data_IF_147662942472
#
_entry.id   IF_147662942472
#
_cell.length_a   1.000
_cell.length_b   1.000
_cell.length_c   1.000
_cell.angle_alpha   90.00
_cell.angle_beta   90.00
_cell.angle_gamma   90.00
#
_symmetry.space_group_name_H-M   'P 1'
#
loop_
_entity.id
_entity.type
_entity.pdbx_description
1 polymer ?
#
# COMPACT_ATOMS: atom_id res chain seq x y z
N UNK A 1 17.89 65.81 31.11
CA UNK A 1 17.40 66.73 30.50
C UNK A 1 17.16 66.29 28.55
N UNK A 2 16.09 66.56 28.13
CA UNK A 2 15.76 67.17 27.04
C UNK A 2 14.26 67.29 27.03
N UNK A 3 13.60 68.46 26.38
CA UNK A 3 12.50 68.97 26.72
C UNK A 3 12.59 69.03 24.81
N UNK A 4 12.28 67.75 23.77
CA UNK A 4 12.00 67.94 22.87
C UNK A 4 10.68 68.95 22.82
N UNK A 5 10.41 70.12 22.26
CA UNK A 5 9.59 70.83 21.71
C UNK A 5 9.19 70.36 20.83
N UNK A 6 7.80 70.08 20.73
CA UNK A 6 7.48 69.47 19.42
C UNK A 6 6.99 70.65 18.28
N UNK A 7 7.89 71.38 17.78
CA UNK A 7 7.54 72.28 16.68
C UNK A 7 6.72 71.85 15.77
N UNK A 8 5.43 72.30 16.09
CA UNK A 8 4.17 72.35 15.52
C UNK A 8 4.17 72.57 14.22
N UNK A 9 4.04 71.29 13.21
CA UNK A 9 4.22 71.28 11.58
C UNK A 9 3.68 72.82 11.18
N UNK A 10 3.95 73.79 10.79
CA UNK A 10 2.95 75.05 10.23
C UNK A 10 3.31 75.34 8.62
N UNK A 11 2.27 75.63 8.43
CA UNK A 11 2.17 76.19 6.65
C UNK A 11 1.28 77.08 6.56
N UNK A 12 2.25 78.75 5.90
CA UNK A 12 1.98 79.58 5.56
C UNK A 12 1.04 79.99 3.87
N UNK A 13 -0.03 80.73 3.81
CA UNK A 13 -0.34 81.13 2.95
C UNK A 13 0.82 81.47 1.64
N UNK A 14 1.84 81.93 2.20
CA UNK A 14 3.15 81.77 0.98
C UNK A 14 3.44 80.69 0.44
N UNK A 15 3.45 79.66 1.15
CA UNK A 15 3.91 78.30 0.71
C UNK A 15 3.21 77.70 0.28
N UNK A 16 2.17 78.05 0.59
CA UNK A 16 0.18 77.69 -0.12
C UNK A 16 0.40 78.21 -1.77
N UNK A 17 1.02 79.67 -1.71
CA UNK A 17 0.61 79.80 -3.12
C UNK A 17 2.01 79.79 -3.86
N UNK A 18 2.95 79.13 -3.31
CA UNK A 18 3.89 78.30 -4.23
C UNK A 18 4.01 77.08 -4.38
N UNK A 19 3.33 76.01 -3.83
CA UNK A 19 3.11 74.96 -3.79
C UNK A 19 1.90 74.76 -5.10
N UNK A 20 0.52 75.72 -5.13
CA UNK A 20 -0.21 75.67 -6.01
C UNK A 20 0.49 76.61 -7.74
N UNK A 21 1.66 77.47 -7.58
CA UNK A 21 1.87 77.74 -8.54
C UNK A 21 0.99 79.46 -8.73
N UNK A 22 0.08 79.83 -7.71
CA UNK A 22 -0.77 80.89 -7.95
C UNK A 22 0.08 82.19 -6.78
N UNK A 23 -0.33 83.48 -7.28
CA UNK A 23 0.01 84.82 -6.73
C UNK A 23 -0.99 84.62 -4.82
N UNK A 24 0.22 85.15 -4.43
CA UNK A 24 -0.08 85.47 -2.67
C UNK A 24 -1.67 86.35 -2.79
N UNK A 25 -2.17 86.93 -3.95
CA UNK A 25 -3.10 87.74 -3.49
C UNK A 25 -4.19 86.60 -3.85
N UNK A 26 -4.43 86.05 -4.30
CA UNK A 26 -5.30 84.89 -4.75
C UNK A 26 -5.46 84.19 -3.98
N UNK A 27 -4.69 83.70 -3.55
CA UNK A 27 -4.84 82.62 -1.99
C UNK A 27 -5.04 83.30 -1.40
N UNK A 28 -5.02 84.42 -0.32
CA UNK A 28 -5.41 85.21 0.49
C UNK A 28 -6.70 85.32 0.55
N UNK A 29 -7.41 86.26 -0.90
CA UNK A 29 -8.79 86.33 -1.40
C UNK A 29 -9.91 84.65 -1.30
N UNK A 30 -9.04 83.85 -1.56
CA UNK A 30 -9.86 82.66 -1.76
C UNK A 30 -9.64 82.17 0.24
N UNK A 31 -9.00 82.39 0.97
CA UNK A 31 -8.99 81.98 2.46
C UNK A 31 -9.90 82.87 3.00
N UNK A 32 -10.20 84.32 2.54
CA UNK A 32 -11.10 85.19 2.94
C UNK A 32 -12.65 84.72 2.34
N UNK A 33 -12.96 84.35 1.33
CA UNK A 33 -13.90 83.32 1.16
C UNK A 33 -14.36 82.27 1.30
N UNK A 34 -13.72 81.50 1.70
CA UNK A 34 -13.44 80.14 2.00
C UNK A 34 -14.40 80.59 3.79
N UNK A 35 -13.65 81.36 4.72
CA UNK A 35 -13.74 81.96 6.07
C UNK A 35 -15.31 82.38 6.23
N UNK A 36 -15.17 83.07 4.91
CA UNK A 36 -17.01 84.28 4.67
C UNK A 36 -17.93 82.36 4.53
N UNK A 37 -17.56 81.34 4.23
CA UNK A 37 -18.21 80.20 3.80
C UNK A 37 -18.66 79.60 5.27
N UNK A 38 -17.88 79.71 5.82
CA UNK A 38 -17.80 78.87 7.43
C UNK A 38 -16.88 77.68 6.68
N UNK A 39 -16.15 77.66 5.75
CA UNK A 39 -16.00 76.20 5.39
C UNK A 39 -14.55 75.76 5.99
N UNK A 40 -14.04 76.46 6.00
CA UNK A 40 -12.41 76.84 6.73
C UNK A 40 -12.62 77.67 8.33
N UNK A 41 -11.85 77.49 9.32
CA UNK A 41 -12.03 78.40 10.30
C UNK A 41 -11.15 79.38 10.66
N UNK A 42 -11.40 80.89 10.87
CA UNK A 42 -10.67 81.86 10.91
C UNK A 42 -9.08 81.60 11.32
N UNK A 43 -8.18 81.76 10.27
CA UNK A 43 -6.78 81.60 10.25
C UNK A 43 -6.07 82.75 10.83
N UNK A 44 -5.11 82.72 12.19
CA UNK A 44 -4.55 83.85 12.29
C UNK A 44 -3.47 84.28 11.19
N UNK A 45 -4.09 85.80 11.21
CA UNK A 45 -2.54 86.91 10.35
C UNK A 45 -1.45 86.87 11.38
N UNK A 46 -0.58 86.69 10.54
CA UNK A 46 1.12 87.30 10.69
C UNK A 46 1.45 87.88 9.97
N UNK A 47 2.62 88.58 10.54
CA UNK A 47 3.54 89.63 9.58
C UNK A 47 5.04 88.67 9.04
N UNK A 48 5.21 88.26 7.61
CA UNK A 48 6.08 87.34 7.88
C UNK A 48 6.64 87.99 6.97
N UNK A 49 8.43 87.59 7.25
CA UNK A 49 9.55 88.20 5.76
C UNK A 49 9.13 87.43 4.59
N UNK A 50 8.80 88.26 3.18
CA UNK A 50 8.52 87.97 2.13
C UNK A 50 10.19 87.53 1.64
N UNK A 51 11.16 86.56 1.47
CA UNK A 51 12.36 86.75 1.04
C UNK A 51 11.71 86.61 -0.66
N UNK A 52 10.36 86.85 -1.16
CA UNK A 52 11.03 86.95 -2.81
C UNK A 52 10.69 88.42 -3.24
N UNK A 53 10.27 89.65 -2.56
CA UNK A 53 10.56 90.95 -2.78
C UNK A 53 12.13 91.49 -2.21
N UNK A 54 12.41 91.67 -3.57
CA UNK A 54 13.86 92.42 -3.40
C UNK A 54 13.64 93.92 -2.77
N UNK A 55 12.69 94.27 -2.39
CA UNK A 55 12.46 95.51 -2.07
C UNK A 55 12.59 96.32 -0.26
N UNK A 56 12.90 97.46 0.37
CA UNK A 56 13.02 97.04 1.68
C UNK A 56 12.00 97.08 2.70
N UNK A 57 10.78 97.17 2.02
CA UNK A 57 9.58 96.58 2.68
C UNK A 57 9.19 95.40 2.62
N UNK A 58 10.24 94.38 2.72
CA UNK A 58 10.44 92.67 2.54
C UNK A 58 8.96 91.76 3.53
N UNK A 59 8.00 92.63 4.17
CA UNK A 59 6.97 92.11 5.44
C UNK A 59 5.88 92.38 5.04
N UNK A 60 5.56 90.67 4.38
CA UNK A 60 4.29 90.73 3.91
C UNK A 60 3.10 89.93 4.86
N UNK A 61 2.09 90.44 5.56
CA UNK A 61 1.31 89.57 6.19
C UNK A 61 0.53 88.29 5.29
N UNK A 62 0.62 86.98 6.07
CA UNK A 62 0.32 85.80 5.73
C UNK A 62 -0.15 85.04 6.70
N UNK A 63 -1.32 84.30 6.72
CA UNK A 63 -2.31 83.20 7.12
C UNK A 63 -1.63 82.01 7.39
N UNK A 64 -1.31 81.87 8.66
CA UNK A 64 -0.71 80.40 9.28
C UNK A 64 -1.49 79.43 9.72
N UNK A 65 -1.45 78.16 9.26
CA UNK A 65 -1.89 77.17 9.55
C UNK A 65 -1.48 76.03 9.88
N UNK A 66 -1.66 75.47 11.36
CA UNK A 66 -1.32 74.91 12.25
C UNK A 66 -2.55 73.93 13.16
N UNK A 67 -1.66 72.59 13.23
CA UNK A 67 -2.36 71.81 14.12
C UNK A 67 -3.29 70.82 13.29
N UNK A 68 -4.26 69.84 13.35
CA UNK A 68 -5.12 69.10 12.35
C UNK A 68 -5.65 69.71 11.61
N UNK A 69 -6.65 71.18 12.59
CA UNK A 69 -7.62 71.89 11.58
C UNK A 69 -6.55 72.65 10.82
N UNK A 70 -5.69 73.33 10.89
CA UNK A 70 -4.66 74.01 9.94
C UNK A 70 -4.34 72.93 9.02
N UNK A 71 -4.23 72.21 9.14
CA UNK A 71 -3.60 70.94 7.81
C UNK A 71 -4.65 70.50 7.10
N UNK A 72 -6.14 70.46 7.90
CA UNK A 72 -7.65 70.52 6.88
C UNK A 72 -7.83 71.64 5.87
N UNK A 73 -7.65 72.56 6.65
CA UNK A 73 -8.44 74.01 6.12
C UNK A 73 -7.32 74.06 4.94
N UNK A 74 -5.75 74.17 5.08
CA UNK A 74 -4.97 74.45 4.35
C UNK A 74 -5.15 73.34 3.11
N UNK A 75 -5.24 72.08 3.10
CA UNK A 75 -5.84 71.16 2.12
C UNK A 75 -7.07 71.94 1.06
N UNK A 76 -8.12 72.19 1.81
CA UNK A 76 -9.24 72.50 1.42
C UNK A 76 -8.66 73.95 0.75
N UNK A 77 -7.85 75.14 0.63
CA UNK A 77 -7.91 76.11 0.07
C UNK A 77 -6.96 74.96 -1.07
N UNK A 78 -6.00 74.73 -0.93
CA UNK A 78 -5.42 74.15 -1.90
C UNK A 78 -6.06 73.05 -2.83
N UNK A 79 -6.90 72.48 -2.80
CA UNK A 79 -8.30 71.88 -3.56
C UNK A 79 -9.29 72.98 -4.59
N UNK A 80 -9.36 73.99 -3.66
CA UNK A 80 -10.28 74.95 -4.51
C UNK A 80 -9.21 75.41 -5.41
N UNK A 81 -7.89 76.08 -5.10
CA UNK A 81 -6.75 76.19 -5.86
C UNK A 81 -6.24 75.68 -7.22
N UNK A 82 -6.24 74.37 -7.27
CA UNK A 82 -5.98 73.61 -8.07
C UNK A 82 -7.33 72.25 -8.52
N UNK A 83 -7.80 72.78 -9.22
CA UNK A 83 -9.26 71.38 -9.90
C UNK A 83 -8.49 70.65 -10.09
N UNK A 84 -7.30 70.67 -10.88
CA UNK A 84 -6.39 69.37 -11.24
C UNK A 84 -6.23 68.57 -10.05
N UNK A 85 -5.92 68.87 -9.16
CA UNK A 85 -5.43 68.12 -8.04
C UNK A 85 -6.77 67.46 -7.17
N UNK A 86 -7.68 68.21 -7.42
CA UNK A 86 -9.28 67.25 -7.12
C UNK A 86 -9.71 66.63 -8.10
N UNK A 87 -9.41 66.50 -9.37
CA UNK A 87 -9.74 65.71 -10.66
C UNK A 87 -8.92 64.88 -10.12
N UNK A 88 -7.94 64.73 -10.04
CA UNK A 88 -6.75 63.55 -10.06
C UNK A 88 -7.45 62.65 -8.73
N UNK A 89 -7.77 63.13 -7.37
CA UNK A 89 -8.32 62.33 -6.17
C UNK A 89 -9.51 62.13 -6.74
N UNK A 90 -10.76 62.29 -7.62
CA UNK A 90 -11.70 61.50 -8.26
C UNK A 90 -11.88 60.98 -9.02
N UNK A 91 -10.65 61.22 -9.92
CA UNK A 91 -10.34 59.17 -11.29
C UNK A 91 -9.76 58.42 -10.04
N UNK A 92 -9.00 58.86 -8.81
CA UNK A 92 -8.47 57.57 -8.62
C UNK A 92 -9.57 56.63 -7.48
N UNK A 93 -10.11 58.02 -6.75
CA UNK A 93 -11.89 57.07 -6.20
C UNK A 93 -12.68 56.15 -7.39
N UNK A 94 -12.58 56.90 -8.35
CA UNK A 94 -13.28 55.77 -9.63
C UNK A 94 -12.45 54.57 -10.30
N UNK A 95 -11.15 54.50 -10.11
CA UNK A 95 -10.29 53.28 -10.50
C UNK A 95 -10.57 52.41 -9.42
N UNK A 96 -10.29 53.04 -8.49
CA UNK A 96 -10.74 51.79 -7.45
C UNK A 96 -12.16 51.39 -6.64
N UNK A 97 -13.74 52.11 -7.41
CA UNK A 97 -14.66 51.70 -7.13
C UNK A 97 -15.18 50.88 -8.45
N UNK A 98 -14.41 50.93 -9.76
CA UNK A 98 -14.42 50.04 -11.08
C UNK A 98 -13.76 49.18 -10.86
N UNK A 99 -12.55 48.86 -10.02
CA UNK A 99 -11.61 47.95 -9.47
C UNK A 99 -12.17 46.81 -8.80
N UNK A 100 -13.66 47.42 -7.75
CA UNK A 100 -14.56 46.28 -7.01
C UNK A 100 -15.65 45.68 -7.91
N UNK A 101 -16.05 46.32 -8.74
CA UNK A 101 -17.11 46.18 -9.57
C UNK A 101 -16.92 44.96 -10.42
N UNK A 102 -15.69 44.66 -10.79
CA UNK A 102 -14.70 44.02 -11.80
C UNK A 102 -14.71 42.61 -10.81
N UNK A 103 -14.65 42.59 -9.14
CA UNK A 103 -14.52 41.12 -8.36
C UNK A 103 -15.76 40.84 -8.49
N UNK A 104 -16.20 39.56 -8.65
CA UNK A 104 -17.66 38.60 -8.89
C UNK A 104 -18.20 38.80 -7.59
N UNK A 105 -19.65 38.90 -7.30
CA UNK A 105 -20.32 39.22 -6.50
C UNK A 105 -20.46 38.18 -5.83
N UNK A 106 -20.26 37.65 -4.37
CA UNK A 106 -20.55 36.62 -3.52
C UNK A 106 -21.29 35.45 -3.95
N UNK A 107 -22.47 36.45 -4.41
CA UNK A 107 -23.48 35.54 -5.12
C UNK A 107 -23.51 34.69 -6.10
N UNK A 108 -22.35 35.48 -7.20
CA UNK A 108 -22.37 34.93 -8.51
C UNK A 108 -21.19 33.86 -7.65
N UNK A 109 -19.69 33.92 -7.38
CA UNK A 109 -19.10 32.77 -7.23
C UNK A 109 -20.27 31.54 -6.34
N UNK A 110 -20.60 31.63 -5.20
CA UNK A 110 -21.51 31.03 -4.53
C UNK A 110 -22.40 30.17 -5.87
N UNK A 111 -23.08 30.61 -6.80
CA UNK A 111 -23.60 30.27 -7.88
C UNK A 111 -22.53 29.10 -8.84
N UNK A 112 -21.89 30.12 -9.13
CA UNK A 112 -20.65 29.19 -10.38
C UNK A 112 -20.21 27.95 -9.61
N UNK A 113 -19.80 27.79 -7.86
CA UNK A 113 -19.15 26.61 -7.31
C UNK A 113 -20.26 25.26 -7.28
N UNK A 114 -22.02 26.06 -7.30
CA UNK A 114 -22.94 25.16 -7.37
C UNK A 114 -23.37 24.36 -8.43
N UNK A 115 -22.75 25.17 -9.49
CA UNK A 115 -22.89 24.44 -11.13
C UNK A 115 -21.92 23.26 -10.83
N UNK A 116 -20.49 23.84 -10.79
CA UNK A 116 -19.37 23.02 -10.89
C UNK A 116 -19.81 21.43 -9.80
N UNK A 117 -20.61 21.76 -8.23
CA UNK A 117 -20.48 20.49 -7.82
C UNK A 117 -21.43 19.77 -8.37
N UNK A 118 -22.54 20.46 -9.20
CA UNK A 118 -23.73 19.71 -9.74
C UNK A 118 -23.16 18.86 -10.79
N UNK A 119 -21.98 19.26 -11.42
CA UNK A 119 -21.31 18.88 -12.92
C UNK A 119 -20.52 17.49 -12.24
N UNK A 120 -19.83 18.09 -11.26
CA UNK A 120 -18.81 16.61 -10.73
C UNK A 120 -19.51 15.91 -10.02
N UNK A 121 -20.36 16.07 -9.52
CA UNK A 121 -21.55 14.95 -9.17
C UNK A 121 -21.87 13.99 -10.19
N UNK A 122 -22.61 14.45 -11.66
CA UNK A 122 -22.65 13.25 -12.52
C UNK A 122 -21.73 12.57 -13.30
N UNK A 123 -20.99 13.59 -12.84
CA UNK A 123 -19.10 12.42 -13.39
C UNK A 123 -18.92 11.84 -12.34
N UNK A 124 -19.19 12.06 -11.29
CA UNK A 124 -19.09 10.77 -10.18
C UNK A 124 -19.48 9.32 -10.84
N UNK A 125 -20.99 9.95 -10.64
CA UNK A 125 -22.01 9.30 -10.91
C UNK A 125 -21.64 7.90 -12.47
N UNK A 126 -21.10 8.85 -13.34
CA UNK A 126 -21.28 8.20 -14.41
C UNK A 126 -19.86 7.17 -14.25
N UNK A 127 -18.89 7.60 -13.61
CA UNK A 127 -17.66 6.86 -13.13
C UNK A 127 -17.83 5.40 -12.45
N UNK A 128 -18.40 5.80 -11.19
CA UNK A 128 -19.23 4.61 -10.31
C UNK A 128 -19.85 3.55 -11.23
N UNK A 129 -20.58 3.94 -12.26
CA UNK A 129 -21.60 3.18 -13.39
C UNK A 129 -20.50 2.44 -13.62
N UNK A 130 -19.45 3.39 -14.49
CA UNK A 130 -18.83 2.22 -15.30
C UNK A 130 -17.91 1.16 -14.58
N UNK A 131 -17.33 1.72 -13.55
CA UNK A 131 -16.80 0.62 -12.46
C UNK A 131 -17.53 -0.52 -12.04
N UNK A 132 -19.19 -0.29 -11.70
CA UNK A 132 -19.59 -1.21 -11.64
C UNK A 132 -19.73 -2.55 -12.79
N UNK A 133 -19.92 -2.12 -14.00
CA UNK A 133 -20.00 -2.80 -15.28
C UNK A 133 -18.64 -3.62 -15.11
N UNK A 134 -17.34 -2.86 -15.31
CA UNK A 134 -16.04 -3.53 -15.29
C UNK A 134 -15.69 -4.51 -14.34
N UNK A 135 -15.93 -3.63 -13.29
CA UNK A 135 -15.68 -5.38 -11.65
C UNK A 135 -16.77 -6.41 -12.26
N UNK A 136 -18.15 -6.32 -12.55
CA UNK A 136 -18.88 -7.91 -12.88
C UNK A 136 -18.28 -8.14 -13.96
N UNK A 137 -17.95 -7.60 -15.07
CA UNK A 137 -16.33 -8.30 -16.23
C UNK A 137 -15.43 -8.83 -15.90
N UNK A 138 -14.75 -8.28 -14.78
CA UNK A 138 -13.61 -9.19 -14.62
C UNK A 138 -14.04 -9.93 -13.57
N UNK A 139 -15.22 -10.01 -12.80
CA UNK A 139 -15.75 -11.24 -11.65
C UNK A 139 -15.73 -11.94 -12.75
N UNK A 140 -16.87 -12.53 -14.27
CA UNK A 140 -17.23 -13.34 -14.93
C UNK A 140 -15.57 -13.98 -15.41
N UNK A 141 -14.85 -13.21 -16.04
CA UNK A 141 -13.26 -13.26 -16.52
C UNK A 141 -12.83 -14.19 -15.20
N UNK A 142 -12.90 -14.07 -14.19
CA UNK A 142 -12.32 -14.09 -13.13
C UNK A 142 -12.60 -16.15 -12.80
N UNK A 143 -13.61 -16.22 -13.00
CA UNK A 143 -14.53 -17.59 -13.02
C UNK A 143 -14.17 -18.11 -14.41
N UNK A 144 -14.61 -17.67 -15.49
CA UNK A 144 -14.01 -18.64 -16.88
C UNK A 144 -12.31 -18.96 -16.25
N UNK A 145 -11.41 -18.01 -15.89
CA UNK A 145 -9.99 -18.10 -15.80
C UNK A 145 -9.73 -19.44 -14.66
N UNK A 146 -10.58 -19.55 -13.34
CA UNK A 146 -11.24 -20.43 -12.73
C UNK A 146 -11.30 -21.75 -13.25
N UNK A 147 -12.32 -22.08 -14.15
CA UNK A 147 -12.57 -22.74 -14.98
C UNK A 147 -11.56 -24.05 -15.76
N UNK A 148 -10.45 -22.77 -16.50
CA UNK A 148 -10.00 -22.94 -17.40
C UNK A 148 -8.56 -23.71 -16.68
N UNK A 149 -8.28 -22.87 -15.76
CA UNK A 149 -7.52 -23.56 -14.41
C UNK A 149 -7.74 -24.59 -13.96
N UNK A 150 -8.79 -25.52 -13.45
CA UNK A 150 -9.18 -26.20 -12.89
C UNK A 150 -8.86 -27.54 -13.98
N UNK A 151 -9.08 -27.25 -14.94
CA UNK A 151 -9.37 -27.83 -15.99
C UNK A 151 -10.96 -28.60 -15.84
N UNK A 152 -11.62 -28.60 -17.27
CA UNK A 152 -12.98 -29.43 -17.48
C UNK A 152 -12.89 -30.48 -16.83
N UNK A 153 -11.83 -30.90 -16.15
CA UNK A 153 -12.05 -32.27 -16.14
C UNK A 153 -13.29 -33.43 -14.96
N UNK A 154 -13.70 -34.01 -16.16
CA UNK A 154 -14.88 -34.81 -14.80
C UNK A 154 -14.48 -35.14 -13.70
N UNK A 155 -15.84 -34.77 -12.70
CA UNK A 155 -15.49 -35.03 -11.29
C UNK A 155 -15.16 -36.40 -11.22
N UNK A 156 -14.13 -36.22 -10.00
CA UNK A 156 -13.57 -38.07 -9.57
C UNK A 156 -12.16 -38.05 -10.64
N UNK A 157 -11.96 -37.66 -11.84
CA UNK A 157 -10.98 -37.90 -12.76
C UNK A 157 -9.05 -36.90 -12.54
N UNK A 158 -8.70 -37.89 -12.26
CA UNK A 158 -7.24 -36.72 -12.49
C UNK A 158 -6.21 -37.09 -13.77
N UNK A 159 -5.39 -36.48 -13.69
CA UNK A 159 -4.21 -36.44 -15.61
C UNK A 159 -3.17 -37.26 -14.51
N UNK A 160 -2.41 -38.00 -15.03
CA UNK A 160 -0.91 -38.83 -15.20
C UNK A 160 0.06 -37.98 -14.36
N UNK A 161 0.21 -36.44 -14.50
CA UNK A 161 0.85 -35.62 -14.33
C UNK A 161 0.74 -35.54 -12.77
N UNK A 162 -0.27 -35.31 -12.63
CA UNK A 162 -1.32 -34.75 -10.96
C UNK A 162 -0.93 -35.87 -9.87
N UNK A 163 -1.11 -36.76 -10.73
CA UNK A 163 -0.96 -37.97 -10.05
C UNK A 163 0.10 -38.69 -10.19
N UNK A 164 1.31 -38.66 -10.46
CA UNK A 164 2.34 -39.03 -9.77
C UNK A 164 3.08 -37.96 -9.11
N UNK A 165 2.26 -36.99 -9.56
CA UNK A 165 2.88 -35.75 -7.81
C UNK A 165 2.24 -35.99 -6.95
N UNK A 166 1.20 -36.53 -6.41
CA UNK A 166 0.26 -36.91 -5.67
C UNK A 166 0.73 -38.40 -5.09
N UNK A 167 1.04 -39.30 -5.24
CA UNK A 167 1.75 -40.89 -5.15
C UNK A 167 3.61 -41.05 -4.98
N UNK A 168 3.85 -39.75 -5.37
CA UNK A 168 5.56 -40.26 -5.46
C UNK A 168 6.00 -41.22 -7.15
N UNK A 169 5.13 -41.81 -7.35
CA UNK A 169 5.49 -42.75 -8.55
C UNK A 169 5.50 -41.46 -9.26
N UNK A 170 6.22 -42.77 -10.77
CA UNK A 170 6.80 -41.80 -12.22
C UNK A 170 5.65 -42.07 -12.86
N UNK A 171 5.05 -41.19 -13.85
CA UNK A 171 4.19 -41.54 -15.00
C UNK A 171 3.88 -42.73 -15.22
N UNK A 172 4.68 -43.47 -15.99
CA UNK A 172 4.66 -44.52 -16.23
C UNK A 172 4.60 -45.73 -15.25
N UNK A 173 5.21 -45.35 -14.21
CA UNK A 173 4.44 -46.63 -13.24
C UNK A 173 3.25 -46.12 -12.78
N UNK A 174 2.04 -44.88 -12.88
CA UNK A 174 1.33 -44.96 -12.51
C UNK A 174 0.72 -45.40 -13.68
N UNK A 175 0.86 -45.82 -14.90
CA UNK A 175 -0.14 -46.05 -16.09
C UNK A 175 0.15 -47.50 -16.03
N UNK A 176 1.30 -48.02 -15.66
CA UNK A 176 1.10 -49.52 -15.70
C UNK A 176 0.17 -50.36 -14.11
N UNK A 177 0.24 -49.50 -13.28
CA UNK A 177 -0.92 -49.83 -11.90
C UNK A 177 -2.42 -49.35 -12.38
N UNK A 178 -2.38 -48.40 -13.56
CA UNK A 178 -4.17 -48.51 -14.33
C UNK A 178 -4.12 -49.77 -14.93
N UNK A 179 -3.69 -50.35 -15.54
CA UNK A 179 -3.34 -51.17 -16.45
C UNK A 179 -3.50 -52.71 -15.48
N UNK A 180 -2.62 -52.59 -14.73
CA UNK A 180 -2.77 -53.70 -14.37
C UNK A 180 -3.87 -54.18 -13.01
N UNK A 181 -4.46 -53.00 -12.67
CA UNK A 181 -5.53 -53.16 -12.04
C UNK A 181 -6.77 -52.79 -12.62
N UNK A 182 -6.86 -52.58 -13.53
CA UNK A 182 -8.13 -52.36 -14.79
C UNK A 182 -8.92 -51.23 -14.76
N UNK A 183 -8.07 -50.33 -14.16
CA UNK A 183 -8.58 -48.80 -13.40
C UNK A 183 -9.52 -47.87 -14.32
N UNK A 184 -10.76 -47.37 -14.30
CA UNK A 184 -11.55 -46.32 -15.25
C UNK A 184 -10.44 -45.40 -15.76
N UNK A 185 -10.58 -45.38 -17.25
CA UNK A 185 -9.02 -44.39 -17.99
C UNK A 185 -10.35 -43.55 -18.68
N UNK A 186 -9.73 -42.16 -18.67
CA UNK A 186 -10.76 -41.39 -20.43
C UNK A 186 -10.49 -40.69 -21.35
N UNK A 187 -10.48 -39.82 -21.54
CA UNK A 187 -9.99 -38.97 -22.74
C UNK A 187 -10.35 -37.59 -22.48
N UNK A 188 -9.34 -36.39 -21.87
CA UNK A 188 -10.11 -34.96 -21.43
C UNK A 188 -9.24 -34.56 -22.66
N UNK A 189 -10.26 -33.19 -23.17
CA UNK A 189 -10.32 -32.36 -23.77
C UNK A 189 -10.09 -31.50 -23.20
N UNK A 190 -8.76 -30.56 -23.46
CA UNK A 190 -8.52 -29.20 -23.31
C UNK A 190 -7.60 -28.08 -24.01
N UNK A 191 -8.13 -26.53 -23.60
CA UNK A 191 -7.28 -25.81 -24.79
C UNK A 191 -6.24 -25.29 -24.00
N UNK A 192 -5.02 -25.21 -24.77
CA UNK A 192 -3.55 -25.23 -24.53
C UNK A 192 -3.59 -23.45 -24.15
N UNK A 193 -2.39 -22.64 -23.78
CA UNK A 193 -2.20 -21.55 -23.48
C UNK A 193 -2.02 -20.41 -24.69
N UNK A 194 -2.01 -21.16 -25.87
CA UNK A 194 -2.28 -21.04 -27.26
C UNK A 194 -3.63 -20.87 -27.94
N UNK A 195 -4.51 -21.22 -27.17
CA UNK A 195 -5.93 -21.55 -28.15
C UNK A 195 -6.01 -22.92 -28.75
N UNK A 196 -4.85 -23.92 -28.80
CA UNK A 196 -4.92 -25.18 -29.48
C UNK A 196 -5.76 -26.19 -28.62
N UNK A 197 -6.58 -26.98 -28.93
CA UNK A 197 -7.45 -28.15 -28.80
C UNK A 197 -6.32 -29.15 -28.49
N UNK A 198 -6.21 -29.92 -27.26
CA UNK A 198 -5.41 -30.89 -26.64
C UNK A 198 -5.91 -31.88 -26.33
N UNK A 199 -5.29 -32.83 -26.18
CA UNK A 199 -5.84 -34.55 -25.81
C UNK A 199 -5.09 -34.73 -24.66
N UNK A 200 -5.66 -34.78 -23.35
CA UNK A 200 -4.69 -35.99 -22.54
C UNK A 200 -5.43 -37.37 -21.49
N UNK A 201 -4.90 -38.19 -21.45
CA UNK A 201 -5.50 -39.61 -20.74
C UNK A 201 -5.35 -38.66 -19.30
N UNK A 202 -6.55 -39.11 -18.73
CA UNK A 202 -7.05 -39.35 -17.09
C UNK A 202 -7.62 -40.74 -16.85
N UNK A 203 -7.49 -40.62 -15.63
CA UNK A 203 -7.93 -41.50 -14.81
C UNK A 203 -9.03 -41.68 -13.43
N UNK A 204 -9.77 -42.35 -13.14
CA UNK A 204 -10.61 -42.49 -12.09
C UNK A 204 -9.71 -42.68 -10.65
N UNK A 205 -9.77 -41.50 -9.77
CA UNK A 205 -9.18 -40.90 -8.70
C UNK A 205 -9.00 -42.53 -7.80
N UNK A 206 -10.58 -42.51 -7.48
CA UNK A 206 -11.07 -43.47 -6.21
C UNK A 206 -10.40 -44.70 -6.03
N UNK A 207 -10.85 -45.07 -7.23
CA UNK A 207 -10.23 -46.71 -7.92
C UNK A 207 -8.74 -46.87 -7.91
N UNK A 208 -8.19 -46.00 -7.90
CA UNK A 208 -6.75 -45.52 -8.16
C UNK A 208 -6.42 -45.79 -6.82
N UNK A 209 -6.36 -44.95 -5.94
CA UNK A 209 -5.92 -44.65 -4.68
C UNK A 209 -6.28 -45.98 -4.13
N UNK A 210 -7.48 -46.63 -4.06
CA UNK A 210 -7.30 -47.89 -3.59
C UNK A 210 -6.84 -49.19 -4.36
N UNK A 211 -6.20 -48.96 -5.61
CA UNK A 211 -5.39 -49.94 -5.79
C UNK A 211 -4.24 -49.98 -5.59
N UNK A 212 -3.36 -48.57 -5.37
CA UNK A 212 -2.07 -48.34 -5.03
C UNK A 212 -2.10 -48.28 -3.67
N UNK A 213 -2.86 -48.17 -2.39
CA UNK A 213 -3.22 -48.63 -1.41
C UNK A 213 -2.85 -50.08 -0.80
N UNK A 214 -3.18 -50.92 -1.82
CA UNK A 214 -3.21 -52.32 -1.73
C UNK A 214 -1.68 -52.97 -2.41
N UNK A 215 -1.26 -51.94 -3.54
CA UNK A 215 -0.15 -52.41 -4.02
C UNK A 215 0.64 -52.08 -2.82
N UNK A 216 0.96 -50.99 -2.05
CA UNK A 216 1.86 -50.10 -0.94
C UNK A 216 1.47 -51.18 0.21
N UNK A 217 0.70 -52.16 0.49
CA UNK A 217 0.63 -52.87 1.64
C UNK A 217 1.33 -54.33 1.26
N UNK A 218 1.15 -54.63 -0.15
CA UNK A 218 1.74 -56.19 -0.81
C UNK A 218 2.93 -55.97 -1.22
N UNK A 219 3.65 -54.88 -1.14
CA UNK A 219 5.18 -54.44 -1.86
C UNK A 219 5.83 -55.21 -0.73
N UNK A 220 7.08 -55.61 -1.27
CA UNK A 220 8.24 -55.91 -0.88
C UNK A 220 9.48 -55.10 -1.06
N UNK A 221 9.85 -54.52 0.49
CA UNK A 221 11.55 -53.69 0.46
C UNK A 221 12.41 -54.66 -0.33
N UNK A 222 13.23 -53.77 -1.44
CA UNK A 222 14.19 -54.45 -2.25
C UNK A 222 15.15 -53.47 -2.54
N UNK A 223 16.28 -53.30 -1.51
CA UNK A 223 17.42 -52.22 -1.99
C UNK A 223 16.43 -51.14 -1.27
N UNK A 224 16.92 -50.10 -2.70
CA UNK A 224 16.35 -48.68 -2.87
C UNK A 224 15.07 -48.63 -3.21
N UNK A 225 14.15 -50.19 -3.24
CA UNK A 225 13.39 -49.76 -4.03
C UNK A 225 11.97 -50.96 -3.67
N UNK A 226 10.83 -50.42 -4.03
CA UNK A 226 9.26 -51.84 -3.63
C UNK A 226 9.70 -52.46 -4.76
N UNK A 227 9.46 -54.04 -4.31
CA UNK A 227 8.71 -54.77 -5.67
C UNK A 227 7.98 -54.98 -5.40
N UNK A 228 6.79 -55.43 -6.34
CA UNK A 228 5.52 -56.15 -6.67
C UNK A 228 5.20 -57.09 -7.49
N UNK A 229 4.48 -58.13 -7.56
CA UNK A 229 4.30 -59.09 -8.29
C UNK A 229 3.78 -58.16 -9.85
N UNK A 230 2.36 -57.31 -9.62
CA UNK A 230 2.01 -56.73 -10.83
C UNK A 230 2.84 -55.51 -11.49
N UNK A 231 3.59 -54.94 -10.55
CA UNK A 231 4.69 -53.59 -10.96
C UNK A 231 5.87 -53.74 -11.07
N UNK A 232 6.07 -54.68 -10.49
CA UNK A 232 7.77 -54.84 -10.79
C UNK A 232 8.40 -54.15 -9.89
N UNK A 233 9.72 -53.49 -10.02
CA UNK A 233 10.44 -52.47 -9.04
C UNK A 233 9.81 -51.09 -9.55
N UNK A 234 9.43 -50.69 -8.38
CA UNK A 234 9.12 -49.07 -8.56
C UNK A 234 9.93 -48.27 -7.19
N UNK A 235 9.70 -47.03 -7.22
CA UNK A 235 9.89 -45.90 -6.18
C UNK A 235 8.59 -45.32 -6.48
N UNK A 236 8.76 -44.49 -4.50
CA UNK A 236 7.31 -43.82 -4.08
C UNK A 236 8.40 -42.91 -3.71
N UNK A 237 8.27 -42.05 -3.82
CA UNK A 237 9.21 -40.70 -3.25
C UNK A 237 8.37 -40.56 -1.74
N UNK A 238 7.05 -40.05 -1.53
CA UNK A 238 6.29 -40.45 -0.22
C UNK A 238 6.27 -41.49 0.56
N UNK A 239 6.88 -42.63 0.18
CA UNK A 239 6.65 -43.81 0.93
C UNK A 239 8.19 -44.51 0.69
N UNK A 240 8.87 -44.26 1.58
CA UNK A 240 10.71 -44.50 1.76
C UNK A 240 10.57 -46.21 1.72
N UNK A 241 11.77 -46.71 1.18
CA UNK A 241 11.85 -48.39 1.31
C UNK A 241 12.46 -48.41 2.55
N UNK A 242 12.35 -49.16 3.70
CA UNK A 242 12.91 -49.32 4.78
C UNK A 242 14.23 -49.31 4.64
N UNK A 243 15.20 -49.38 5.20
CA UNK A 243 16.78 -49.59 4.86
C UNK A 243 16.75 -51.42 5.36
N UNK A 244 17.76 -52.47 4.19
CA UNK A 244 17.31 -53.70 4.81
C UNK A 244 18.78 -53.15 5.71
N UNK A 245 18.78 -54.28 7.22
CA UNK A 245 19.47 -54.22 7.80
C UNK A 245 20.70 -54.57 7.53
N UNK A 246 21.63 -53.97 7.54
CA UNK A 246 23.07 -54.01 7.01
C UNK A 246 23.67 -55.15 7.71
N UNK A 247 24.89 -55.72 7.21
CA UNK A 247 25.77 -57.57 7.91
C UNK A 247 25.86 -56.75 9.13
N UNK A 248 26.64 -55.57 8.84
CA UNK A 248 27.62 -54.69 10.00
C UNK A 248 27.01 -53.22 10.07
N UNK A 249 26.07 -53.60 11.29
CA UNK A 249 25.46 -52.31 11.94
C UNK A 249 26.56 -52.12 13.04
N UNK A 250 27.04 -50.66 13.15
CA UNK A 250 28.15 -50.02 14.09
C UNK A 250 27.06 -50.21 15.37
N UNK A 251 27.66 -50.79 17.05
CA UNK A 251 26.84 -50.44 18.43
C UNK A 251 26.17 -49.27 18.23
N UNK A 252 26.63 -48.30 18.25
CA UNK A 252 25.95 -46.70 18.05
C UNK A 252 24.70 -46.70 17.14
N UNK A 253 24.84 -47.30 16.24
CA UNK A 253 23.94 -47.17 15.12
C UNK A 253 22.51 -48.15 15.57
N UNK A 254 23.17 -49.36 16.22
CA UNK A 254 21.92 -50.40 16.72
C UNK A 254 21.37 -49.70 18.25
N UNK A 255 21.80 -48.83 19.14
CA UNK A 255 22.00 -48.01 20.50
C UNK A 255 20.65 -46.96 20.04
N UNK A 256 21.14 -46.46 19.07
CA UNK A 256 20.42 -45.17 18.43
C UNK A 256 18.68 -45.66 17.67
N UNK A 257 18.74 -47.38 17.00
CA UNK A 257 17.02 -47.43 16.77
C UNK A 257 16.80 -47.92 18.08
N UNK A 258 17.34 -48.66 19.14
CA UNK A 258 16.56 -48.72 20.39
C UNK A 258 16.18 -47.70 20.77
N UNK A 259 16.35 -46.85 20.85
CA UNK A 259 16.00 -45.52 21.63
C UNK A 259 15.09 -44.49 20.85
N UNK A 260 15.15 -44.91 19.66
CA UNK A 260 13.76 -44.27 18.55
C UNK A 260 12.81 -45.00 18.57
N UNK A 261 13.16 -46.15 19.28
CA UNK A 261 11.65 -46.95 19.12
C UNK A 261 11.23 -47.99 18.00
N UNK A 262 12.34 -48.11 16.97
CA UNK A 262 12.29 -48.58 15.39
C UNK A 262 12.42 -49.71 16.23
N UNK A 263 12.56 -50.50 16.92
CA UNK A 263 12.84 -51.89 17.41
C UNK A 263 11.72 -52.66 18.24
N UNK A 264 11.24 -53.72 18.21
CA UNK A 264 11.03 -54.41 18.86
C UNK A 264 12.52 -56.07 19.73
N UNK A 265 12.48 -55.96 20.88
CA UNK A 265 12.98 -56.27 21.55
C UNK A 265 12.76 -57.75 22.67
N UNK A 266 12.68 -58.84 22.03
CA UNK A 266 12.43 -59.97 22.94
C UNK A 266 13.43 -60.80 24.09
N UNK A 267 13.22 -60.88 25.65
CA UNK A 267 14.02 -61.22 26.11
C UNK A 267 13.81 -63.00 26.66
N UNK A 268 14.89 -64.14 26.53
CA UNK A 268 14.63 -65.30 27.08
C UNK A 268 14.63 -65.31 28.61
N UNK A 269 13.72 -66.04 29.57
CA UNK A 269 13.34 -65.86 30.81
C UNK A 269 14.61 -66.28 32.00
N UNK A 270 15.80 -67.08 30.92
CA UNK A 270 16.96 -67.89 31.67
C UNK A 270 18.00 -66.91 31.52
N UNK A 271 17.65 -65.61 30.75
CA UNK A 271 19.36 -65.47 30.55
C UNK A 271 19.27 -63.87 31.80
N UNK A 272 20.15 -63.68 32.15
CA UNK A 272 20.43 -62.07 32.88
C UNK A 272 20.14 -60.98 32.12
N UNK A 273 19.72 -60.25 32.80
CA UNK A 273 19.11 -58.52 32.73
C UNK A 273 19.70 -58.21 31.23
N UNK A 274 21.07 -58.43 30.52
CA UNK A 274 22.16 -57.60 29.61
C UNK A 274 22.19 -58.07 28.49
N UNK A 275 20.71 -58.82 27.80
CA UNK A 275 20.41 -60.12 26.87
C UNK A 275 19.69 -59.72 26.17
N UNK A 276 19.77 -59.10 24.74
CA UNK A 276 18.37 -58.60 24.07
C UNK A 276 18.33 -58.98 22.58
N UNK A 277 17.74 -59.48 21.87
CA UNK A 277 17.51 -60.30 20.60
C UNK A 277 16.27 -59.37 19.84
N UNK A 278 16.47 -59.09 18.46
CA UNK A 278 15.74 -58.45 16.86
C UNK A 278 15.38 -59.78 16.25
N UNK A 279 14.48 -59.29 16.34
CA UNK A 279 13.58 -59.15 14.58
C UNK A 279 12.63 -58.29 13.77
N UNK A 280 13.13 -57.98 12.96
CA UNK A 280 12.64 -56.66 12.39
C UNK A 280 11.70 -57.38 11.49
N UNK A 281 9.85 -57.41 11.34
CA UNK A 281 9.62 -57.63 10.55
C UNK A 281 8.57 -59.24 10.54
N UNK A 282 8.89 -59.72 11.97
CA UNK A 282 8.41 -60.97 11.94
C UNK A 282 8.89 -62.28 10.79
N UNK A 283 10.28 -61.74 10.85
CA UNK A 283 11.06 -63.50 9.94
C UNK A 283 11.63 -64.62 11.48
N UNK A 284 11.53 -65.38 10.90
CA UNK A 284 11.99 -66.53 12.06
C UNK A 284 13.48 -66.89 11.83
N UNK A 285 14.53 -65.95 10.91
CA UNK A 285 15.83 -66.31 10.80
C UNK A 285 16.32 -65.02 10.76
N UNK A 286 17.74 -65.23 11.65
CA UNK A 286 18.60 -64.22 10.91
C UNK A 286 18.92 -63.41 13.02
N UNK A 287 18.58 -64.02 13.71
CA UNK A 287 18.73 -63.95 15.05
C UNK A 287 19.99 -62.73 15.74
N UNK A 288 20.16 -61.79 16.30
CA UNK A 288 21.11 -61.03 16.82
C UNK A 288 20.91 -60.77 18.27
N UNK A 289 22.10 -60.49 18.99
CA UNK A 289 22.66 -60.77 20.52
C UNK A 289 23.37 -59.75 20.65
N UNK A 290 23.55 -58.50 22.09
CA UNK A 290 24.13 -57.80 22.53
C UNK A 290 25.04 -58.48 23.41
N UNK A 291 26.11 -58.48 23.40
CA UNK A 291 26.90 -59.44 24.85
C UNK A 291 28.12 -58.66 24.74
N UNK A 292 28.60 -58.09 26.29
CA UNK A 292 29.90 -57.52 26.09
C UNK A 292 30.12 -56.72 25.15
N UNK A 293 29.13 -56.09 24.62
CA UNK A 293 29.30 -54.76 23.90
C UNK A 293 29.13 -55.25 22.68
N UNK A 294 29.41 -56.28 21.90
CA UNK A 294 29.57 -56.64 20.61
C UNK A 294 28.48 -57.75 20.47
N UNK A 295 28.43 -57.60 19.16
CA UNK A 295 26.90 -58.36 17.86
C UNK A 295 27.06 -59.59 17.74
N UNK A 296 26.54 -60.28 18.42
CA UNK A 296 26.75 -61.87 18.10
C UNK A 296 25.25 -62.66 17.31
N UNK A 297 25.39 -63.03 16.16
CA UNK A 297 24.42 -63.37 15.33
C UNK A 297 24.62 -65.50 16.43
N UNK A 298 22.98 -65.40 16.16
CA UNK A 298 22.10 -66.76 17.30
C UNK A 298 21.16 -67.14 16.20
N UNK A 299 21.36 -68.45 16.03
CA UNK A 299 20.28 -69.26 15.46
C UNK A 299 19.30 -69.63 16.74
N UNK A 300 18.18 -69.13 16.25
CA UNK A 300 16.90 -69.08 17.61
C UNK A 300 16.18 -70.19 17.29
N UNK A 301 15.39 -71.46 18.05
CA UNK A 301 14.43 -71.67 17.98
C UNK A 301 13.14 -71.28 18.23
N UNK A 302 12.40 -71.28 17.01
CA UNK A 302 10.74 -70.81 17.72
C UNK A 302 10.26 -70.98 19.18
N UNK A 303 10.44 -71.63 19.58
CA UNK A 303 10.13 -72.19 21.30
C UNK A 303 10.82 -71.18 22.44
N UNK A 304 11.80 -70.62 21.27
CA UNK A 304 12.83 -69.88 22.55
C UNK A 304 12.31 -68.46 22.81
N UNK A 305 10.92 -68.19 22.13
CA UNK A 305 11.01 -66.65 22.48
C UNK A 305 9.21 -66.58 23.33
N UNK A 306 9.95 -66.07 24.60
CA UNK A 306 8.82 -66.36 25.08
C UNK A 306 7.73 -65.28 25.51
N UNK A 307 7.93 -64.07 24.99
CA UNK A 307 7.58 -62.45 25.19
C UNK A 307 7.90 -61.52 24.27
N UNK A 308 6.94 -60.73 23.32
CA UNK A 308 6.97 -59.60 22.75
C UNK A 308 6.29 -58.59 23.29
N UNK A 309 7.16 -57.83 24.36
CA UNK A 309 6.90 -56.75 25.06
C UNK A 309 7.78 -55.89 24.67
N UNK A 310 7.51 -54.39 23.57
CA UNK A 310 7.58 -53.37 23.23
C UNK A 310 8.39 -52.19 24.39
N UNK A 311 9.82 -52.41 24.37
CA UNK A 311 10.28 -51.39 25.46
C UNK A 311 10.20 -49.88 24.47
N UNK A 312 9.38 -49.49 24.77
CA UNK A 312 9.04 -47.95 24.44
C UNK A 312 9.78 -47.03 25.89
N UNK A 313 11.07 -46.66 25.34
CA UNK A 313 11.67 -45.48 26.51
C UNK A 313 11.35 -44.30 25.54
#
# INVERSE_FOLDING_TARGET
>A
MNRSISRKATMTSIEIAELVGSRHSDVKRSIERLVAKGVIQHTPLATVENNQSLSPNKYTKAYFFEGEQGKRDSIVVVAQLSPEFTARLVDRWRELENARVQLKSKAEILAEMAQMHLEHERRINAVNAQVAEVSAQVSMVAETLEQIKKGNMPEGYIGYRQLAAKCGLTEAKCRNLVNAFRIPTDTHEFLTPEGLLARRSIVALAPFRKAFKQVMSEAEPRNKRWYHPKMGMFQAIHHPVPESPKDNLSLHTVREKIRTGYATVCRRSSWPEGIWVWPEGGSRKRWRTIRDGKIHAIDLAPEDVVATDWIVS
#
